data_IF_254285205297
#
_entry.id   IF_254285205297
#
_cell.length_a   1.000
_cell.length_b   1.000
_cell.length_c   1.000
_cell.angle_alpha   90.00
_cell.angle_beta   90.00
_cell.angle_gamma   90.00
#
_symmetry.space_group_name_H-M   'P 1'
#
loop_
_entity.id
_entity.type
_entity.pdbx_description
1 polymer ?
#
# COMPACT_ATOMS: atom_id res chain seq x y z
N UNK A 1 -23.79 6.67 -0.27
CA UNK A 1 -22.94 6.90 0.35
C UNK A 1 -21.90 7.79 0.12
N UNK A 2 -21.53 9.11 0.61
CA UNK A 2 -20.69 10.50 -0.36
C UNK A 2 -19.79 9.84 -0.28
N UNK A 3 -18.69 9.81 -1.14
CA UNK A 3 -17.60 9.82 -1.34
C UNK A 3 -16.56 10.82 -1.35
N UNK A 4 -15.36 11.58 -0.64
CA UNK A 4 -14.59 12.41 -0.76
C UNK A 4 -13.53 12.30 -2.05
N UNK A 5 -13.71 13.19 -3.17
CA UNK A 5 -12.91 12.58 -4.02
C UNK A 5 -11.24 12.95 -3.88
N UNK A 6 -10.76 13.75 -2.92
CA UNK A 6 -9.74 14.29 -2.82
C UNK A 6 -8.95 13.67 -1.95
N UNK A 7 -9.43 12.47 -1.16
CA UNK A 7 -9.38 11.76 -0.52
C UNK A 7 -9.13 10.32 -1.09
N UNK A 8 -10.02 10.30 -1.97
CA UNK A 8 -9.92 8.97 -3.00
C UNK A 8 -8.74 9.12 -3.78
N UNK A 9 -8.55 10.59 -4.26
CA UNK A 9 -6.97 10.38 -5.00
C UNK A 9 -5.98 10.26 -4.13
N UNK A 10 -6.07 10.78 -3.04
CA UNK A 10 -4.93 10.73 -2.09
C UNK A 10 -4.54 9.51 -1.75
N UNK A 11 -5.66 8.69 -1.72
CA UNK A 11 -5.56 7.57 -1.69
C UNK A 11 -4.98 6.08 -2.39
N UNK A 12 -5.32 6.68 -3.72
CA UNK A 12 -5.04 6.02 -4.87
C UNK A 12 -3.07 6.74 -5.14
N UNK A 13 -3.22 7.84 -5.06
CA UNK A 13 -1.75 7.96 -5.32
C UNK A 13 -0.92 8.01 -4.73
N UNK A 14 -0.77 8.05 -3.10
CA UNK A 14 0.14 7.44 -2.06
C UNK A 14 0.31 5.82 -2.51
N UNK A 15 -0.76 4.76 -2.57
CA UNK A 15 -0.41 3.52 -2.62
C UNK A 15 -0.04 3.08 -3.95
N UNK A 16 -0.10 3.83 -5.07
CA UNK A 16 0.59 3.55 -6.62
C UNK A 16 2.12 4.47 -6.14
N UNK A 17 2.16 5.62 -5.45
CA UNK A 17 3.36 5.83 -5.70
C UNK A 17 4.24 5.24 -4.78
N UNK A 18 4.20 4.73 -3.62
CA UNK A 18 4.85 4.20 -2.81
C UNK A 18 5.19 2.64 -3.37
N UNK A 19 4.24 2.26 -4.13
CA UNK A 19 4.43 0.58 -4.57
C UNK A 19 5.27 0.67 -6.14
N UNK A 20 5.52 1.98 -6.81
CA UNK A 20 6.82 2.15 -7.48
C UNK A 20 7.65 2.47 -6.98
N UNK A 21 7.81 3.90 -5.83
CA UNK A 21 9.36 3.78 -5.57
C UNK A 21 9.97 2.34 -4.43
N UNK A 22 9.25 1.72 -4.07
CA UNK A 22 9.51 0.05 -3.49
C UNK A 22 10.03 -0.86 -4.34
N UNK A 23 9.43 -0.68 -5.78
CA UNK A 23 10.00 -1.70 -7.10
C UNK A 23 11.32 -1.04 -7.62
N UNK A 24 11.51 0.81 -7.78
CA UNK A 24 13.01 0.97 -7.81
C UNK A 24 13.99 0.69 -6.99
N UNK A 25 13.61 0.84 -5.62
CA UNK A 25 14.10 0.41 -4.94
C UNK A 25 15.08 -0.70 -4.40
N UNK A 26 14.13 -1.71 -5.04
CA UNK A 26 14.58 -3.40 -4.60
C UNK A 26 15.77 -3.58 -6.23
N UNK A 27 14.92 -3.10 -7.52
CA UNK A 27 16.11 -2.67 -8.28
C UNK A 27 17.20 -2.39 -8.17
N UNK A 28 17.22 -1.20 -7.53
CA UNK A 28 19.00 -0.70 -7.11
C UNK A 28 19.79 -1.38 -6.23
N UNK A 29 18.77 -2.17 -4.96
CA UNK A 29 19.25 -2.84 -3.72
C UNK A 29 18.15 -3.93 -3.42
N UNK A 30 18.07 -4.73 -4.30
CA UNK A 30 17.32 -6.18 -4.24
C UNK A 30 18.11 -6.46 -2.19
N UNK A 31 19.02 -6.80 -2.20
CA UNK A 31 19.33 -7.26 -0.56
C UNK A 31 19.73 -6.58 0.77
N UNK A 32 19.19 -4.88 0.63
CA UNK A 32 18.82 -4.50 1.82
C UNK A 32 17.53 -4.79 2.39
N UNK A 33 18.05 -5.50 3.25
CA UNK A 33 16.87 -6.09 4.76
C UNK A 33 17.51 -5.02 6.04
N UNK A 34 16.19 -4.93 6.27
CA UNK A 34 16.06 -3.87 7.58
C UNK A 34 16.30 -5.19 8.78
N UNK A 35 17.03 -5.28 9.65
CA UNK A 35 17.48 -6.14 10.47
C UNK A 35 17.08 -5.67 12.06
N UNK A 36 16.83 -6.17 12.74
CA UNK A 36 16.58 -6.23 13.90
C UNK A 36 16.88 -7.12 14.98
N UNK A 37 17.67 -7.41 15.51
CA UNK A 37 18.84 -8.56 15.90
C UNK A 37 18.87 -9.62 15.23
N UNK A 38 18.33 -10.44 15.21
CA UNK A 38 18.45 -11.88 14.06
C UNK A 38 17.01 -12.14 13.65
N UNK A 39 16.00 -10.77 13.74
CA UNK A 39 14.93 -10.69 12.93
C UNK A 39 14.92 -9.94 11.55
N UNK A 40 15.00 -10.34 10.50
CA UNK A 40 14.30 -9.84 8.94
C UNK A 40 12.76 -9.23 9.60
N UNK A 41 13.22 -7.90 9.30
CA UNK A 41 11.40 -6.69 9.48
C UNK A 41 11.27 -7.05 8.32
N UNK A 42 10.04 -7.49 7.88
CA UNK A 42 9.61 -7.52 6.34
C UNK A 42 8.95 -6.31 5.99
N UNK A 43 8.99 -5.62 4.75
CA UNK A 43 7.55 -4.07 4.06
C UNK A 43 6.30 -4.46 4.67
N UNK A 44 5.75 -6.13 4.70
CA UNK A 44 4.47 -6.02 5.03
C UNK A 44 4.42 -5.84 6.77
N UNK A 45 5.05 -5.61 7.74
CA UNK A 45 4.99 -5.28 9.34
C UNK A 45 4.93 -4.01 9.05
N UNK A 46 5.97 -3.44 8.13
CA UNK A 46 5.48 -1.15 8.29
C UNK A 46 4.35 -0.93 7.40
N UNK A 47 4.18 -1.91 6.45
CA UNK A 47 2.57 -1.73 5.48
C UNK A 47 1.40 -1.40 6.80
N UNK A 48 1.46 -2.81 7.42
CA UNK A 48 0.38 -3.46 8.44
C UNK A 48 0.25 -1.93 9.20
N UNK A 49 1.29 -2.22 10.01
CA UNK A 49 1.71 -0.32 11.39
C UNK A 49 1.29 0.96 10.64
N UNK A 50 1.22 0.67 8.96
CA UNK A 50 0.50 2.39 8.56
C UNK A 50 -0.72 2.09 7.98
N UNK A 51 -1.17 0.91 8.11
CA UNK A 51 -2.14 0.93 7.63
C UNK A 51 -3.20 0.86 9.07
N UNK A 52 -2.61 0.68 10.11
CA UNK A 52 -3.07 0.91 11.48
C UNK A 52 -3.48 2.39 12.33
N UNK A 53 -2.06 3.36 11.14
CA UNK A 53 -1.79 4.38 11.79
C UNK A 53 -3.04 5.37 10.93
N UNK A 54 -3.25 4.84 9.90
CA UNK A 54 -4.21 5.62 8.84
C UNK A 54 -5.45 5.00 8.57
N UNK A 55 -5.81 3.91 9.07
CA UNK A 55 -6.93 3.40 8.97
C UNK A 55 -7.63 3.58 10.58
N UNK A 56 -7.44 3.54 11.72
CA UNK A 56 -8.13 3.21 12.74
C UNK A 56 -8.41 4.77 12.83
N UNK A 57 -7.65 5.75 12.54
CA UNK A 57 -8.88 7.00 12.70
C UNK A 57 -9.43 7.30 11.85
N UNK A 58 -9.14 7.19 10.35
CA UNK A 58 -10.46 7.09 9.08
C UNK A 58 -11.53 6.30 9.87
N UNK A 59 -11.40 4.97 10.71
CA UNK A 59 -12.49 4.45 10.67
C UNK A 59 -13.40 4.66 11.92
N UNK A 60 -12.80 5.86 13.03
CA UNK A 60 -13.41 6.20 14.35
C UNK A 60 -13.29 7.47 14.85
N UNK A 61 -12.97 8.24 13.50
CA UNK A 61 -12.60 9.67 14.17
C UNK A 61 -13.52 10.43 13.10
N UNK A 62 -13.49 11.79 13.60
CA UNK A 62 -14.23 12.76 13.06
C UNK A 62 -13.03 13.72 12.80
N UNK A 63 -12.21 13.59 10.97
CA UNK A 63 -11.14 14.48 11.10
C UNK A 63 -11.55 15.07 9.98
N UNK A 64 -11.10 16.33 10.23
CA UNK A 64 -10.89 17.88 9.63
C UNK A 64 -10.00 17.42 8.22
N UNK A 65 -10.88 18.66 7.04
CA UNK A 65 -10.30 18.58 5.65
C UNK A 65 -8.34 18.34 5.82
N UNK A 66 -7.73 18.33 6.41
CA UNK A 66 -5.94 18.60 6.33
C UNK A 66 -5.66 16.85 7.09
N UNK A 67 -5.94 16.87 8.55
CA UNK A 67 -5.79 15.59 8.83
C UNK A 67 -6.24 14.28 8.22
N UNK A 68 -7.44 14.64 8.17
CA UNK A 68 -8.21 13.44 6.64
C UNK A 68 -7.36 13.25 5.82
N UNK A 69 -6.97 14.01 4.97
CA UNK A 69 -5.92 13.63 3.46
C UNK A 69 -4.55 13.27 4.34
N UNK A 70 -4.02 13.70 5.39
CA UNK A 70 -2.79 12.95 5.53
C UNK A 70 -2.88 11.69 6.21
N UNK A 71 -4.15 11.28 7.15
CA UNK A 71 -4.45 9.60 7.55
C UNK A 71 -4.62 8.77 5.95
N UNK A 72 -4.93 9.84 5.18
CA UNK A 72 -5.73 9.22 4.11
C UNK A 72 -4.01 8.79 3.26
N UNK A 73 -3.46 9.49 3.56
CA UNK A 73 -2.03 9.01 2.71
C UNK A 73 -0.94 8.14 3.26
N UNK A 74 -1.07 7.65 4.74
CA UNK A 74 -0.92 7.10 5.25
C UNK A 74 -1.58 5.64 5.65
N UNK A 75 -2.38 5.59 5.29
CA UNK A 75 -3.32 4.55 4.61
C UNK A 75 -3.14 3.62 3.38
N UNK A 76 -2.94 4.58 2.52
CA UNK A 76 -2.98 4.45 1.39
C UNK A 76 -1.63 4.03 1.11
N UNK A 77 -0.46 4.21 1.50
CA UNK A 77 1.05 4.17 1.63
C UNK A 77 1.36 2.48 2.55
N UNK A 78 0.57 2.33 3.80
CA UNK A 78 1.02 1.08 4.05
C UNK A 78 -0.23 -0.38 3.39
N UNK A 79 -1.04 0.14 2.95
CA UNK A 79 -1.81 -0.58 2.05
C UNK A 79 -1.06 -1.30 0.56
N UNK A 80 -0.60 -0.23 0.02
CA UNK A 80 0.36 -0.22 -1.50
C UNK A 80 1.58 -1.17 -1.10
N UNK A 81 2.41 -1.04 0.47
CA UNK A 81 3.48 -1.89 1.10
C UNK A 81 3.12 -3.08 0.89
N UNK A 82 2.17 -3.82 2.03
CA UNK A 82 0.96 -4.44 2.37
C UNK A 82 0.44 -5.20 1.63
N UNK A 83 0.20 -5.01 -0.08
CA UNK A 83 -0.43 -5.61 -0.78
C UNK A 83 1.09 -6.04 -1.57
N UNK A 84 1.64 -5.01 -2.30
CA UNK A 84 3.25 -5.61 -3.19
C UNK A 84 3.52 -7.14 -2.24
N UNK A 85 4.06 -6.59 -0.79
CA UNK A 85 4.84 -7.64 0.00
C UNK A 85 3.92 -9.06 -0.10
N UNK A 86 2.85 -9.04 0.32
CA UNK A 86 1.76 -10.15 0.90
C UNK A 86 1.76 -10.63 -0.85
N UNK A 87 1.51 -10.32 -2.00
CA UNK A 87 1.81 -11.02 -3.55
C UNK A 87 3.19 -11.81 -3.27
N UNK A 88 3.88 -11.18 -3.42
CA UNK A 88 5.24 -11.57 -3.10
C UNK A 88 5.30 -13.23 -2.32
N UNK A 89 5.06 -12.47 -0.87
CA UNK A 89 5.45 -13.51 -0.07
C UNK A 89 4.37 -14.85 -0.54
N UNK A 90 3.52 -14.77 -0.95
CA UNK A 90 2.18 -15.93 -1.27
C UNK A 90 2.76 -16.52 -2.48
N UNK A 91 3.46 -15.61 -3.42
CA UNK A 91 3.51 -16.21 -5.08
C UNK A 91 4.73 -16.82 -5.35
N UNK A 92 6.26 -16.23 -4.32
CA UNK A 92 6.93 -16.83 -4.38
C UNK A 92 7.62 -17.05 -3.10
N UNK A 93 9.38 -18.02 -3.22
CA UNK A 93 9.92 -18.38 -2.00
C UNK A 93 9.80 -17.57 -0.77
N UNK A 94 9.95 -16.10 -1.05
CA UNK A 94 10.52 -15.30 0.05
C UNK A 94 12.19 -14.84 0.29
N UNK A 95 12.62 -15.25 -0.90
CA UNK A 95 14.22 -14.52 -0.97
C UNK A 95 14.38 -13.38 -1.60
N UNK A 96 14.97 -12.24 -1.40
CA UNK A 96 15.35 -11.60 -1.94
C UNK A 96 15.06 -11.22 -3.54
N UNK A 97 15.79 -11.96 -4.31
CA UNK A 97 15.63 -12.15 -5.30
C UNK A 97 14.34 -12.37 -6.03
N UNK A 98 13.50 -13.48 -5.57
CA UNK A 98 12.49 -13.78 -5.88
C UNK A 98 11.05 -12.80 -5.68
N UNK A 99 11.93 -11.09 -5.07
CA UNK A 99 10.73 -9.79 -5.43
C UNK A 99 11.51 -9.43 -6.65
N UNK A 100 12.28 -9.96 -7.68
CA UNK A 100 12.09 -9.46 -9.14
C UNK A 100 11.49 -10.10 -10.04
N UNK A 101 11.42 -11.36 -9.39
CA UNK A 101 10.17 -12.16 -10.52
C UNK A 101 9.03 -11.75 -10.80
N UNK A 102 8.87 -11.76 -11.98
CA UNK A 102 7.41 -11.22 -13.14
C UNK A 102 6.53 -11.72 -12.14
N UNK A 103 6.05 -12.77 -11.53
CA UNK A 103 5.04 -13.37 -10.39
C UNK A 103 4.85 -12.39 -9.93
N UNK A 104 5.90 -11.67 -9.06
CA UNK A 104 5.68 -10.96 -8.03
C UNK A 104 5.22 -9.73 -8.17
N UNK A 105 6.34 -8.95 -9.44
CA UNK A 105 5.97 -7.72 -10.37
C UNK A 105 4.61 -7.14 -10.57
N UNK A 106 4.36 -8.49 -11.50
CA UNK A 106 2.77 -8.50 -12.03
C UNK A 106 1.28 -8.95 -10.80
N UNK A 107 1.37 -9.23 -10.32
CA UNK A 107 0.90 -9.80 -9.19
C UNK A 107 0.45 -8.66 -8.23
N UNK A 108 1.45 -7.66 -8.00
CA UNK A 108 1.87 -5.91 -6.72
C UNK A 108 0.87 -5.47 -8.01
N UNK A 109 0.79 -5.09 -9.33
CA UNK A 109 0.56 -4.32 -10.05
C UNK A 109 -1.39 -5.06 -10.55
N UNK A 110 -1.93 -6.33 -10.33
CA UNK A 110 -3.09 -6.46 -10.47
C UNK A 110 -3.41 -6.03 -8.69
N UNK A 111 -3.08 -6.41 -8.00
CA UNK A 111 -3.71 -6.53 -6.40
C UNK A 111 -3.34 -4.84 -6.21
N UNK A 112 -2.56 -4.00 -7.09
CA UNK A 112 -2.51 -2.18 -6.48
C UNK A 112 -3.82 -1.72 -7.64
N UNK A 113 -4.22 -2.74 -8.67
CA UNK A 113 -4.79 -2.21 -9.96
C UNK A 113 -6.85 -2.83 -9.29
N UNK A 114 -6.41 -3.47 -8.58
CA UNK A 114 -8.07 -3.84 -7.88
C UNK A 114 -8.22 -2.90 -7.00
N UNK A 115 -7.71 -2.41 -5.44
CA UNK A 115 -8.07 -1.76 -4.92
C UNK A 115 -8.02 0.10 -5.50
N UNK A 116 -7.53 0.13 -6.56
CA UNK A 116 -7.24 0.93 -6.55
C UNK A 116 -9.41 1.19 -7.69
N UNK A 117 -9.25 -0.19 -8.73
CA UNK A 117 -10.29 0.21 -9.18
C UNK A 117 -12.09 0.05 -8.21
N UNK A 118 -11.74 -0.44 -7.12
CA UNK A 118 -12.84 -0.22 -6.13
C UNK A 118 -13.00 0.89 -5.42
N UNK A 119 -11.91 1.42 -5.26
CA UNK A 119 -11.79 3.24 -4.69
C UNK A 119 -12.62 3.84 -5.82
N UNK A 120 -11.93 3.99 -7.04
CA UNK A 120 -12.89 4.53 -8.57
C UNK A 120 -14.03 4.19 -8.38
N UNK A 121 -14.70 2.76 -8.22
CA UNK A 121 -16.09 2.51 -8.14
C UNK A 121 -17.03 2.84 -7.52
N UNK A 122 -16.80 3.24 -5.89
CA UNK A 122 -16.96 3.84 -5.19
C UNK A 122 -17.78 5.15 -4.91
N UNK A 123 -16.24 5.88 -5.79
CA UNK A 123 -16.27 6.91 -6.31
C UNK A 123 -17.33 7.63 -7.80
N UNK A 124 -17.58 6.50 -7.83
CA UNK A 124 -18.56 6.54 -9.40
C UNK A 124 -20.30 6.51 -8.40
N UNK A 125 -20.55 5.37 -7.68
CA UNK A 125 -21.49 4.44 -7.20
C UNK A 125 -22.19 5.89 -5.98
N UNK A 126 -21.13 6.61 -4.88
CA UNK A 126 -21.18 7.63 -4.22
C UNK A 126 -21.65 8.89 -5.04
N UNK A 127 -21.85 9.16 -6.43
CA UNK A 127 -22.32 10.58 -7.25
C UNK A 127 -23.87 10.21 -7.07
N UNK A 128 -24.57 9.08 -7.35
CA UNK A 128 -25.89 9.24 -6.92
C UNK A 128 -26.70 9.23 -5.72
#
# INVERSE_FOLDING_TARGET
>A
MKVDRNRMLVFIVSMIGVFVLLRVSLQLSPNSNFNVADYNIHHLFIGLILIMMGGVPLAIAHLGKRLGLLVTSIFGLGLGIALDEWVYLITTDGSDESYLLPISFWGGVVAIAVASGYAVLLGFVGRR
#
